data_IF_714005541350
#
_entry.id   IF_714005541350
#
_cell.length_a   1.000
_cell.length_b   1.000
_cell.length_c   1.000
_cell.angle_alpha   90.00
_cell.angle_beta   90.00
_cell.angle_gamma   90.00
#
_symmetry.space_group_name_H-M   'P 1'
#
loop_
_entity.id
_entity.type
_entity.pdbx_description
1 polymer ?
#
# COMPACT_ATOMS: atom_id res chain seq x y z
N UNK A 1 15.85 -14.70 -28.29
CA UNK A 1 17.30 -13.27 -28.01
C UNK A 1 16.14 -12.48 -27.64
N UNK A 2 16.99 -11.51 -26.40
CA UNK A 2 16.36 -10.55 -25.98
C UNK A 2 16.51 -9.24 -26.77
N UNK A 3 15.20 -8.92 -27.70
CA UNK A 3 15.43 -7.76 -27.83
C UNK A 3 15.62 -6.66 -27.27
N UNK A 4 16.65 -5.94 -27.49
CA UNK A 4 16.75 -4.30 -26.63
C UNK A 4 16.31 -3.60 -27.76
N UNK A 5 15.25 -2.96 -27.11
CA UNK A 5 14.34 -1.62 -27.15
C UNK A 5 15.58 -0.81 -26.95
N UNK A 6 15.94 0.41 -27.91
CA UNK A 6 16.55 1.48 -27.63
C UNK A 6 15.38 2.30 -27.08
N UNK A 7 16.28 2.77 -25.59
CA UNK A 7 15.71 3.56 -24.61
C UNK A 7 14.78 5.36 -24.97
N UNK A 8 15.95 5.48 -26.53
CA UNK A 8 14.81 6.61 -27.16
C UNK A 8 14.90 6.35 -28.52
N UNK A 9 14.12 6.55 -29.57
CA UNK A 9 12.78 7.24 -28.94
C UNK A 9 11.56 6.22 -28.29
N UNK A 10 12.32 4.74 -28.55
CA UNK A 10 10.63 3.86 -28.27
C UNK A 10 10.33 3.60 -26.87
N UNK A 11 11.36 3.35 -25.97
CA UNK A 11 11.10 3.09 -24.48
C UNK A 11 10.39 4.42 -23.99
N UNK A 12 10.86 5.33 -24.74
CA UNK A 12 10.75 6.79 -24.05
C UNK A 12 9.19 7.14 -24.17
N UNK A 13 9.07 6.88 -25.63
CA UNK A 13 7.38 6.84 -26.09
C UNK A 13 6.40 5.91 -24.95
N UNK A 14 7.02 4.91 -25.07
CA UNK A 14 5.88 3.69 -24.24
C UNK A 14 5.31 4.17 -22.18
N UNK A 15 6.76 4.76 -22.10
CA UNK A 15 7.01 5.51 -20.60
C UNK A 15 5.57 6.76 -20.52
N UNK A 16 5.77 7.47 -21.79
CA UNK A 16 5.42 8.89 -21.85
C UNK A 16 3.45 8.62 -22.11
N UNK A 17 3.78 7.57 -22.79
CA UNK A 17 1.90 7.21 -22.99
C UNK A 17 1.23 6.17 -22.09
N UNK A 18 2.23 5.17 -21.11
CA UNK A 18 1.62 4.91 -20.05
C UNK A 18 1.47 6.27 -18.81
N UNK A 19 2.32 7.06 -18.68
CA UNK A 19 2.19 8.64 -18.04
C UNK A 19 0.74 8.98 -17.90
N UNK A 20 0.62 9.35 -19.11
CA UNK A 20 -0.03 10.01 -19.83
C UNK A 20 -1.61 9.23 -19.73
N UNK A 21 -2.06 8.12 -19.92
CA UNK A 21 -2.64 7.49 -19.62
C UNK A 21 -3.19 7.02 -18.25
N UNK A 22 -2.39 7.07 -17.41
CA UNK A 22 -2.52 6.83 -15.80
C UNK A 22 -3.21 8.18 -15.47
N UNK A 23 -2.82 9.62 -15.62
CA UNK A 23 -3.27 10.97 -15.13
C UNK A 23 -4.71 10.62 -16.00
N UNK A 24 -4.73 10.80 -17.12
CA UNK A 24 -6.22 10.97 -17.65
C UNK A 24 -7.22 10.06 -16.47
N UNK A 25 -6.88 8.68 -16.57
CA UNK A 25 -7.52 7.79 -16.42
C UNK A 25 -8.38 8.15 -14.43
N UNK A 26 -6.74 8.81 -13.75
CA UNK A 26 -7.12 9.34 -12.42
C UNK A 26 -7.81 10.86 -12.26
N UNK A 27 -7.99 11.58 -13.68
CA UNK A 27 -8.63 12.81 -13.68
C UNK A 27 -10.16 12.65 -14.06
N UNK A 28 -10.11 10.82 -15.27
CA UNK A 28 -11.82 10.91 -15.29
C UNK A 28 -12.62 10.32 -13.74
N UNK A 29 -11.41 9.36 -13.09
CA UNK A 29 -11.91 8.77 -11.81
C UNK A 29 -12.23 10.36 -11.06
N UNK A 30 -11.36 10.90 -10.90
CA UNK A 30 -11.90 12.21 -10.06
C UNK A 30 -13.34 13.17 -10.05
N UNK A 31 -13.74 13.31 -11.85
CA UNK A 31 -14.23 14.19 -11.88
C UNK A 31 -15.50 13.39 -11.72
N UNK A 32 -15.87 11.79 -12.23
CA UNK A 32 -17.03 11.03 -11.67
C UNK A 32 -17.11 11.04 -10.48
N UNK A 33 -16.10 11.22 -9.68
CA UNK A 33 -16.49 10.29 -8.35
C UNK A 33 -15.65 11.87 -7.65
N UNK A 34 -16.14 12.84 -7.70
CA UNK A 34 -15.52 13.90 -6.77
C UNK A 34 -15.00 13.55 -5.36
N UNK A 35 -14.22 13.82 -4.41
CA UNK A 35 -14.22 13.63 -2.59
C UNK A 35 -14.11 14.87 -2.41
N UNK A 36 -14.69 14.93 -1.66
CA UNK A 36 -14.16 16.02 -0.20
C UNK A 36 -13.30 16.56 -0.16
N UNK A 37 -12.78 17.51 0.35
CA UNK A 37 -11.71 17.78 1.03
C UNK A 37 -11.73 17.81 2.28
N UNK A 38 -11.52 16.11 2.72
CA UNK A 38 -12.11 16.27 4.11
C UNK A 38 -13.37 16.09 4.70
N UNK A 39 -13.81 15.68 5.63
CA UNK A 39 -14.69 15.84 6.91
C UNK A 39 -14.84 17.66 7.25
N UNK A 40 -16.25 18.06 6.75
CA UNK A 40 -16.24 19.12 7.66
C UNK A 40 -16.51 19.33 9.29
N UNK A 41 -16.06 20.08 9.54
CA UNK A 41 -15.74 19.78 11.12
C UNK A 41 -17.11 20.13 12.19
N UNK A 42 -17.97 19.49 12.69
CA UNK A 42 -19.08 19.93 12.90
C UNK A 42 -19.10 19.82 14.52
N UNK A 43 -18.92 20.63 15.62
CA UNK A 43 -18.93 20.86 16.71
C UNK A 43 -20.56 20.37 17.61
N UNK A 44 -21.10 20.04 17.02
CA UNK A 44 -22.59 19.37 17.95
C UNK A 44 -22.53 18.07 17.55
N UNK A 45 -21.67 17.19 17.16
CA UNK A 45 -21.94 15.80 16.86
C UNK A 45 -20.58 14.84 16.87
N UNK A 46 -20.52 14.04 18.00
CA UNK A 46 -19.52 13.35 18.32
C UNK A 46 -18.50 12.76 17.66
N UNK A 47 -17.26 13.35 17.01
CA UNK A 47 -16.55 12.68 16.02
C UNK A 47 -15.48 11.87 16.33
N UNK A 48 -15.58 10.59 15.83
CA UNK A 48 -14.46 9.68 15.72
C UNK A 48 -14.14 10.09 14.42
N UNK A 49 -12.69 9.90 14.40
CA UNK A 49 -11.97 10.36 13.42
C UNK A 49 -11.08 8.96 13.07
N UNK A 50 -11.21 8.78 11.71
CA UNK A 50 -10.74 7.39 11.18
C UNK A 50 -9.76 8.37 10.08
N UNK A 51 -8.71 7.38 9.69
CA UNK A 51 -7.89 7.95 9.28
C UNK A 51 -8.17 7.39 7.46
N UNK A 52 -7.32 7.92 6.72
CA UNK A 52 -7.51 7.67 4.91
C UNK A 52 -7.06 5.91 5.15
N UNK A 53 -7.91 5.21 3.67
CA UNK A 53 -7.61 3.92 3.44
C UNK A 53 -6.29 3.18 3.96
N UNK A 54 -5.00 4.02 3.19
CA UNK A 54 -3.61 3.53 3.38
C UNK A 54 -3.32 3.52 4.47
N UNK A 55 -3.83 3.94 5.95
CA UNK A 55 -3.60 3.47 7.42
C UNK A 55 -4.64 2.91 7.62
N UNK A 56 -5.78 2.84 7.20
CA UNK A 56 -6.34 1.84 7.97
C UNK A 56 -5.93 0.21 8.66
N UNK A 57 -4.84 -0.34 7.72
CA UNK A 57 -4.28 -1.52 8.39
C UNK A 57 -3.51 -0.97 10.10
N UNK A 58 -2.52 0.11 10.03
CA UNK A 58 -2.10 1.01 10.95
C UNK A 58 -2.86 0.70 12.28
N UNK A 59 -4.38 1.45 11.75
CA UNK A 59 -5.44 2.08 13.09
C UNK A 59 -5.93 0.69 13.25
N UNK A 60 -6.44 -0.09 12.78
CA UNK A 60 -6.50 -1.81 13.03
C UNK A 60 -5.62 -2.33 14.38
N UNK A 61 -4.18 -2.04 13.92
CA UNK A 61 -3.08 -2.44 14.89
C UNK A 61 -3.45 -2.10 16.01
N UNK A 62 -3.37 -0.64 15.87
CA UNK A 62 -3.56 -0.26 16.94
C UNK A 62 -4.56 -0.69 18.14
N UNK A 63 -5.47 -0.79 17.40
CA UNK A 63 -6.97 -1.75 18.27
C UNK A 63 -6.67 -2.56 19.03
N UNK A 64 -5.74 -3.71 17.69
CA UNK A 64 -5.33 -4.54 18.43
C UNK A 64 -4.02 -4.65 19.27
N UNK A 65 -3.63 -3.68 19.64
CA UNK A 65 -2.57 -3.66 20.55
C UNK A 65 -2.54 -2.67 21.44
N UNK A 66 -3.68 -2.25 22.48
CA UNK A 66 -3.67 -1.16 23.26
C UNK A 66 -2.65 -1.43 24.15
N UNK A 67 -2.68 0.29 24.98
CA UNK A 67 -1.40 0.58 25.73
C UNK A 67 -0.04 0.07 25.52
N UNK A 68 0.59 -0.45 26.45
CA UNK A 68 2.04 -0.02 26.37
C UNK A 68 2.56 -1.32 25.28
N UNK A 69 1.57 -1.76 24.45
CA UNK A 69 1.62 -2.41 23.23
C UNK A 69 1.32 -1.62 21.69
N UNK A 70 1.21 -0.89 21.76
CA UNK A 70 0.91 -0.04 20.47
C UNK A 70 2.29 0.25 19.72
N UNK A 71 3.63 -0.09 20.40
CA UNK A 71 5.15 0.16 20.06
C UNK A 71 4.94 -0.92 19.28
N UNK A 72 4.13 -2.13 19.48
CA UNK A 72 4.48 -3.21 18.94
C UNK A 72 3.81 -3.34 17.37
N UNK A 73 2.18 -2.84 17.59
CA UNK A 73 1.26 -2.72 16.19
C UNK A 73 2.02 -1.84 15.64
N UNK A 74 2.77 -0.06 15.78
CA UNK A 74 2.62 0.73 15.12
C UNK A 74 4.19 0.95 14.66
N UNK A 75 5.46 0.46 14.76
CA UNK A 75 6.62 0.74 15.01
C UNK A 75 7.46 -0.91 14.93
N UNK A 76 6.98 -1.67 15.47
CA UNK A 76 7.76 -3.25 15.27
C UNK A 76 7.21 -3.72 13.58
N UNK A 77 5.83 -4.00 13.74
CA UNK A 77 5.73 -4.38 12.48
C UNK A 77 5.94 -4.37 11.12
N UNK A 78 5.49 -2.99 11.03
CA UNK A 78 5.82 -2.15 9.98
C UNK A 78 7.33 -2.01 9.70
N UNK A 79 8.10 -1.97 10.67
CA UNK A 79 9.70 -1.95 10.38
C UNK A 79 10.24 -3.71 10.31
N UNK A 80 9.51 -4.96 10.93
CA UNK A 80 9.78 -6.05 10.32
C UNK A 80 9.55 -5.93 8.80
N UNK A 81 8.18 -5.64 8.27
CA UNK A 81 7.85 -5.27 6.89
C UNK A 81 8.94 -4.98 6.06
N UNK A 82 9.41 -3.53 6.19
CA UNK A 82 10.76 -2.89 5.80
C UNK A 82 11.80 -3.73 5.53
N UNK A 83 12.54 -4.60 6.66
CA UNK A 83 13.30 -5.01 7.03
C UNK A 83 13.39 -6.30 6.13
N UNK A 84 12.48 -7.30 5.76
CA UNK A 84 12.56 -8.26 4.97
C UNK A 84 12.29 -7.67 3.54
N UNK A 85 11.67 -7.05 3.29
CA UNK A 85 11.85 -5.82 1.89
C UNK A 85 13.12 -5.65 1.74
N UNK A 86 13.56 -5.02 2.71
CA UNK A 86 15.30 -5.32 2.29
C UNK A 86 16.15 -6.41 1.93
N UNK A 87 15.50 -7.56 3.09
CA UNK A 87 16.61 -8.86 2.70
C UNK A 87 15.92 -9.40 1.61
N UNK A 88 15.17 -8.98 0.35
CA UNK A 88 14.73 -9.77 -0.89
C UNK A 88 15.90 -9.92 -1.68
N UNK A 89 16.87 -8.99 -1.70
CA UNK A 89 18.34 -10.07 -2.47
C UNK A 89 19.03 -10.95 -2.13
N UNK A 90 18.75 -11.36 -0.40
CA UNK A 90 19.38 -12.08 -0.19
C UNK A 90 18.65 -13.31 0.16
N UNK A 91 17.37 -13.24 0.27
CA UNK A 91 16.16 -14.26 -0.22
C UNK A 91 15.86 -14.93 -1.76
N UNK A 92 16.14 -13.94 -2.27
CA UNK A 92 15.90 -14.36 -4.01
C UNK A 92 17.80 -15.43 -4.40
N UNK A 93 17.91 -16.09 -3.31
CA UNK A 93 19.03 -16.62 -4.09
C UNK A 93 18.66 -18.66 -4.10
N UNK A 94 19.35 -18.81 -4.82
CA UNK A 94 19.16 -20.44 -5.28
C UNK A 94 18.18 -20.57 -6.29
N UNK A 95 17.51 -22.01 -6.33
CA UNK A 95 16.82 -22.74 -6.97
C UNK A 95 15.46 -22.36 -6.97
N UNK A 96 15.42 -21.79 -5.47
CA UNK A 96 14.02 -21.92 -4.76
C UNK A 96 13.67 -20.21 -4.36
N UNK A 97 14.80 -19.34 -4.53
CA UNK A 97 14.63 -18.45 -4.09
C UNK A 97 13.57 -16.95 -4.78
N UNK A 98 13.31 -16.92 -5.86
CA UNK A 98 12.13 -16.37 -6.68
C UNK A 98 10.67 -16.49 -5.78
N UNK A 99 10.29 -18.06 -5.52
CA UNK A 99 9.23 -18.77 -4.89
C UNK A 99 9.09 -17.97 -3.71
N UNK A 100 10.33 -18.33 -2.88
CA UNK A 100 10.74 -17.31 -1.33
C UNK A 100 10.30 -16.03 -1.21
N UNK A 101 10.57 -15.16 -2.18
CA UNK A 101 10.27 -14.21 -2.65
C UNK A 101 9.04 -13.50 -2.84
N UNK A 102 8.18 -14.80 -3.48
CA UNK A 102 6.37 -14.44 -4.43
C UNK A 102 5.85 -14.82 -2.64
N UNK A 103 6.15 -16.13 -2.11
CA UNK A 103 5.40 -16.47 -0.21
C UNK A 103 6.06 -15.44 0.03
N UNK A 104 7.25 -14.54 0.44
CA UNK A 104 7.47 -13.44 1.56
C UNK A 104 6.30 -11.82 1.02
N UNK A 105 6.35 -12.18 -0.24
CA UNK A 105 5.45 -10.78 -1.05
C UNK A 105 3.85 -10.92 -0.98
N UNK A 106 3.57 -12.21 -0.75
CA UNK A 106 2.01 -12.58 -0.71
C UNK A 106 1.73 -12.24 0.63
N UNK A 107 2.71 -12.96 1.44
CA UNK A 107 2.50 -12.53 3.12
C UNK A 107 2.59 -11.05 3.76
N UNK A 108 3.31 -10.31 3.06
CA UNK A 108 3.20 -8.86 3.54
C UNK A 108 1.96 -8.30 2.67
N UNK A 109 1.70 -8.77 1.74
CA UNK A 109 0.41 -8.27 0.84
C UNK A 109 -0.84 -8.51 1.92
N UNK A 110 -0.74 -10.17 1.82
CA UNK A 110 -1.93 -10.36 2.86
C UNK A 110 -1.83 -9.48 4.50
N UNK A 111 -0.81 -9.58 5.33
CA UNK A 111 -0.50 -8.54 6.27
C UNK A 111 -1.08 -7.27 5.98
N UNK A 112 -0.93 -6.55 4.87
CA UNK A 112 -1.71 -5.24 4.90
C UNK A 112 -3.07 -5.46 4.76
N UNK A 113 -3.59 -6.21 3.55
CA UNK A 113 -4.97 -6.29 3.00
C UNK A 113 -5.69 -6.88 4.35
N UNK A 114 -5.55 -7.72 5.14
CA UNK A 114 -6.51 -8.34 5.74
C UNK A 114 -6.80 -7.43 7.01
N UNK A 115 -5.86 -6.66 7.68
CA UNK A 115 -6.11 -5.20 8.25
C UNK A 115 -7.02 -4.37 7.94
N UNK A 116 -7.01 -3.93 6.74
CA UNK A 116 -7.43 -2.80 6.06
C UNK A 116 -9.17 -3.31 5.92
N UNK A 117 -9.14 -3.98 4.74
CA UNK A 117 -10.21 -4.90 5.05
C UNK A 117 -11.25 -5.21 6.11
N UNK A 118 -10.38 -5.54 6.96
CA UNK A 118 -11.48 -5.85 8.91
C UNK A 118 -11.82 -4.53 9.06
N UNK A 119 -10.92 -3.41 9.12
CA UNK A 119 -11.36 -2.15 9.25
C UNK A 119 -12.36 -1.19 8.76
N UNK A 120 -12.72 -1.42 7.56
CA UNK A 120 -13.38 -1.43 6.79
C UNK A 120 -14.69 -2.13 6.86
N UNK A 121 -14.83 -3.35 7.50
CA UNK A 121 -16.28 -4.20 8.01
C UNK A 121 -16.40 -4.11 9.25
N UNK A 122 -15.71 -3.30 10.16
CA UNK A 122 -15.78 -2.73 11.70
C UNK A 122 -15.87 -1.43 11.61
N UNK A 123 -16.69 -0.68 11.09
CA UNK A 123 -16.51 0.81 11.05
C UNK A 123 -16.36 1.42 12.85
#
# INVERSE_FOLDING_TARGET
MKQSKDFYPDYLVEIMLVIFLTIELVAVLALLYPQDIGRQIDFSTPFRPKPEWYFLWLYQLIRYFPGDRIVIGTTVIPLLAVLVFMLIPFIDQGRWGRLKVLIAGATLLFLFLCPTILSLLNP
#
